data_IF_334774922558
#
_entry.id   IF_334774922558
#
_cell.length_a   1.000
_cell.length_b   1.000
_cell.length_c   1.000
_cell.angle_alpha   90.00
_cell.angle_beta   90.00
_cell.angle_gamma   90.00
#
_symmetry.space_group_name_H-M   'P 1'
#
loop_
_entity.id
_entity.type
_entity.pdbx_description
1 polymer ?
#
# COMPACT_ATOMS: atom_id res chain seq x y z
N UNK A 1 -32.44 11.22 15.78
CA UNK A 1 -30.67 11.83 15.30
C UNK A 1 -30.68 12.96 15.72
N UNK A 2 -30.21 13.58 17.58
CA UNK A 2 -29.79 14.46 17.58
C UNK A 2 -28.64 15.35 17.94
N UNK A 3 -28.14 16.64 17.35
CA UNK A 3 -26.71 16.97 17.28
C UNK A 3 -26.95 18.41 18.31
N UNK A 4 -25.78 17.51 19.66
CA UNK A 4 -25.40 18.61 20.87
C UNK A 4 -24.22 19.33 19.90
N UNK A 5 -24.13 20.15 20.38
CA UNK A 5 -22.84 21.35 20.03
C UNK A 5 -22.11 21.82 21.51
N UNK A 6 -21.27 20.94 21.75
CA UNK A 6 -20.79 21.64 23.37
C UNK A 6 -19.13 21.81 23.07
N UNK A 7 -19.15 23.04 23.40
CA UNK A 7 -17.42 23.67 23.48
C UNK A 7 -16.98 23.02 25.13
N UNK A 8 -16.34 22.28 25.48
CA UNK A 8 -15.41 22.14 26.35
C UNK A 8 -14.23 22.76 26.43
N UNK A 9 -13.25 22.81 27.75
CA UNK A 9 -11.75 23.68 28.37
C UNK A 9 -11.29 22.47 27.44
N UNK A 10 -11.46 20.79 27.73
CA UNK A 10 -11.03 20.06 26.99
C UNK A 10 -10.91 19.66 25.27
N UNK A 11 -11.84 19.55 25.04
CA UNK A 11 -12.29 19.90 23.12
C UNK A 11 -11.40 21.68 22.53
N UNK A 12 -11.19 22.33 23.28
CA UNK A 12 -10.64 23.61 23.13
C UNK A 12 -8.63 23.51 23.38
N UNK A 13 -8.60 22.44 24.16
CA UNK A 13 -7.39 22.09 24.42
C UNK A 13 -6.65 21.37 22.85
N UNK A 14 -7.31 20.24 23.11
CA UNK A 14 -7.31 19.51 21.71
C UNK A 14 -7.40 19.91 20.09
N UNK A 15 -8.35 20.61 20.31
CA UNK A 15 -7.72 21.49 18.96
C UNK A 15 -6.85 23.03 18.88
N UNK A 16 -6.07 23.36 19.91
CA UNK A 16 -5.45 23.91 19.83
C UNK A 16 -4.03 23.28 19.70
N UNK A 17 -3.82 22.01 20.04
CA UNK A 17 -2.82 21.30 19.83
C UNK A 17 -2.69 20.79 18.13
N UNK A 18 -3.99 20.12 17.85
CA UNK A 18 -3.88 19.64 16.48
C UNK A 18 -4.07 20.81 15.66
N UNK A 19 -4.31 22.10 15.51
CA UNK A 19 -4.39 22.99 14.89
C UNK A 19 -2.92 23.82 14.71
N UNK A 20 -2.25 23.95 15.79
CA UNK A 20 -0.86 24.37 16.05
C UNK A 20 0.32 23.53 15.83
N UNK A 21 -0.27 21.83 15.44
CA UNK A 21 0.61 21.31 14.67
C UNK A 21 0.47 20.92 13.99
N UNK A 22 0.10 20.75 12.53
CA UNK A 22 -0.73 21.17 11.48
C UNK A 22 -0.27 22.73 10.86
N UNK A 23 -0.54 23.58 11.29
CA UNK A 23 0.23 24.79 11.48
C UNK A 23 1.92 24.35 11.43
N UNK A 24 2.63 23.71 11.74
CA UNK A 24 4.17 23.85 12.35
C UNK A 24 4.35 22.79 11.49
N UNK A 25 3.97 21.84 10.89
CA UNK A 25 4.06 20.71 9.85
C UNK A 25 4.02 21.11 8.38
N UNK A 26 2.71 21.81 8.65
CA UNK A 26 2.47 22.72 7.03
C UNK A 26 3.67 23.88 6.68
N UNK A 27 4.15 24.45 7.43
CA UNK A 27 5.22 25.35 7.47
C UNK A 27 6.78 24.64 6.80
N UNK A 28 6.98 23.20 7.53
CA UNK A 28 8.07 22.66 6.89
C UNK A 28 7.75 22.35 5.49
N UNK A 29 6.44 21.98 5.30
CA UNK A 29 5.98 21.02 4.13
C UNK A 29 6.20 21.75 2.54
N UNK A 30 5.81 23.47 2.96
CA UNK A 30 5.19 24.20 2.34
C UNK A 30 4.39 24.18 1.69
N UNK A 31 3.11 23.46 2.70
CA UNK A 31 1.34 23.58 2.41
C UNK A 31 0.99 24.21 2.41
N UNK A 32 -0.12 24.30 1.53
CA UNK A 32 -0.90 25.59 1.36
C UNK A 32 -2.24 25.89 2.93
N UNK A 33 -1.74 26.72 3.24
CA UNK A 33 -2.40 28.00 4.35
C UNK A 33 -3.69 27.31 4.33
N UNK A 34 -4.26 27.47 3.11
CA UNK A 34 -6.09 27.28 2.98
C UNK A 34 -6.66 25.91 3.25
N UNK A 35 -5.83 24.64 3.15
CA UNK A 35 -5.95 23.54 3.31
C UNK A 35 -5.71 23.47 4.94
N UNK A 36 -4.48 23.84 5.69
CA UNK A 36 -4.39 24.18 7.36
C UNK A 36 -5.87 25.08 7.74
N UNK A 37 -5.59 26.07 7.44
CA UNK A 37 -7.22 27.14 7.90
C UNK A 37 -8.40 25.78 7.88
N UNK A 38 -8.79 24.81 6.18
CA UNK A 38 -9.87 24.58 6.11
C UNK A 38 -10.06 23.35 7.47
N UNK A 39 -9.22 22.41 7.74
CA UNK A 39 -8.84 21.65 8.31
C UNK A 39 -9.38 21.92 9.83
N UNK A 40 -8.48 23.21 10.49
CA UNK A 40 -8.88 23.84 11.71
C UNK A 40 -10.09 24.03 11.58
N UNK A 41 -10.94 24.64 10.73
CA UNK A 41 -12.11 24.70 10.54
C UNK A 41 -13.07 23.48 11.22
N UNK A 42 -13.07 22.68 10.34
CA UNK A 42 -13.56 20.77 10.35
C UNK A 42 -13.60 20.55 11.29
N UNK A 43 -12.34 20.20 11.76
CA UNK A 43 -11.85 19.54 13.24
C UNK A 43 -12.89 20.17 14.04
N UNK A 44 -12.46 21.76 14.10
CA UNK A 44 -13.17 22.47 15.49
C UNK A 44 -14.89 22.07 15.53
N UNK A 45 -15.27 21.95 14.50
CA UNK A 45 -16.63 21.50 14.43
C UNK A 45 -16.86 20.14 14.63
N UNK A 46 -15.95 19.05 14.19
CA UNK A 46 -16.02 18.06 14.69
C UNK A 46 -15.53 17.49 16.32
N UNK A 47 -14.69 18.25 16.63
CA UNK A 47 -14.21 18.24 18.19
C UNK A 47 -15.77 18.38 19.06
N UNK A 48 -16.24 19.56 18.66
CA UNK A 48 -17.50 19.98 19.82
C UNK A 48 -18.70 19.58 18.92
N UNK A 49 -18.79 18.88 18.36
CA UNK A 49 -20.26 17.73 17.70
C UNK A 49 -20.17 17.02 18.73
N UNK A 50 -21.62 16.68 19.13
CA UNK A 50 -21.75 14.90 19.70
C UNK A 50 -23.31 14.70 18.31
N UNK A 51 -23.32 13.61 17.88
CA UNK A 51 -23.95 12.75 17.21
C UNK A 51 -24.35 11.45 17.69
N UNK A 52 -25.64 12.10 18.16
CA UNK A 52 -26.65 10.74 18.85
C UNK A 52 -27.39 10.62 17.86
N UNK A 53 -27.22 9.01 17.26
CA UNK A 53 -27.62 8.33 15.97
C UNK A 53 -29.27 7.30 16.53
N UNK A 54 -29.87 6.79 15.86
CA UNK A 54 -30.95 5.83 16.45
C UNK A 54 -30.44 4.74 16.15
N UNK A 55 -30.07 3.62 17.34
CA UNK A 55 -29.41 2.23 17.20
C UNK A 55 -30.16 1.42 16.13
N UNK A 56 -31.51 1.57 15.66
CA UNK A 56 -32.34 0.92 14.12
C UNK A 56 -31.79 1.30 13.42
N UNK A 57 -30.46 2.49 12.84
CA UNK A 57 -30.11 3.13 11.44
C UNK A 57 -28.41 2.59 11.76
N UNK A 58 -27.82 1.95 12.76
CA UNK A 58 -26.24 1.82 13.13
C UNK A 58 -25.89 0.85 12.28
N UNK A 59 -26.21 0.13 11.86
CA UNK A 59 -25.80 -0.75 10.65
C UNK A 59 -25.55 -0.03 9.16
N UNK A 60 -26.56 1.04 9.19
CA UNK A 60 -26.25 2.13 7.47
C UNK A 60 -25.00 2.71 7.90
N UNK A 61 -24.91 3.28 9.36
CA UNK A 61 -23.80 3.83 9.62
C UNK A 61 -22.62 3.65 9.50
N UNK A 62 -22.62 2.37 10.13
CA UNK A 62 -21.30 1.54 9.95
C UNK A 62 -20.90 1.44 8.84
N UNK A 63 -21.81 1.13 7.92
CA UNK A 63 -21.44 0.29 6.07
C UNK A 63 -21.37 1.76 5.73
N UNK A 64 -21.96 2.89 6.00
CA UNK A 64 -21.08 4.54 5.35
C UNK A 64 -20.21 4.63 5.65
N UNK A 65 -19.68 4.06 6.94
CA UNK A 65 -18.24 4.92 7.43
C UNK A 65 -17.31 3.74 6.77
N UNK A 66 -17.20 2.66 7.09
CA UNK A 66 -16.51 1.68 6.33
C UNK A 66 -16.44 1.78 4.93
N UNK A 67 -17.25 2.13 4.23
CA UNK A 67 -16.77 2.40 2.34
C UNK A 67 -16.46 3.67 2.27
N UNK A 68 -16.56 5.20 3.52
CA UNK A 68 -16.09 5.93 3.20
C UNK A 68 -14.37 6.14 3.47
N UNK A 69 -14.27 4.95 4.75
CA UNK A 69 -13.09 4.66 5.30
C UNK A 69 -12.15 3.94 4.15
N UNK A 70 -12.93 2.88 3.09
CA UNK A 70 -11.90 2.21 2.18
C UNK A 70 -11.72 3.40 0.81
N UNK A 71 -12.31 3.92 0.46
CA UNK A 71 -12.70 5.34 -0.83
C UNK A 71 -11.85 6.02 -0.05
N UNK A 72 -11.49 6.88 1.28
CA UNK A 72 -10.61 7.71 1.45
C UNK A 72 -9.03 7.21 1.82
N UNK A 73 -8.88 5.99 2.43
CA UNK A 73 -7.69 5.17 2.26
C UNK A 73 -6.84 5.17 0.82
N UNK A 74 -7.69 4.51 -0.19
CA UNK A 74 -7.31 4.02 -1.60
C UNK A 74 -7.03 5.30 -1.97
N UNK A 75 -7.45 6.55 -2.01
CA UNK A 75 -7.41 7.76 -2.70
C UNK A 75 -6.26 8.24 -2.40
N UNK A 76 -6.29 8.46 -0.79
CA UNK A 76 -5.08 8.98 -0.31
C UNK A 76 -3.63 8.88 -0.52
N UNK A 77 -3.84 7.07 -0.71
CA UNK A 77 -2.64 6.52 -1.08
C UNK A 77 -2.38 7.00 -2.38
N UNK A 78 -2.76 6.62 -3.20
CA UNK A 78 -2.53 7.22 -5.15
C UNK A 78 -2.78 8.37 -4.82
N UNK A 79 -2.77 9.36 -4.56
CA UNK A 79 -2.40 10.86 -4.49
C UNK A 79 -1.37 10.96 -4.11
N UNK A 80 -0.71 10.59 -2.74
CA UNK A 80 0.88 10.05 -2.52
C UNK A 80 1.43 9.61 -4.00
N UNK A 81 1.34 8.53 -3.89
CA UNK A 81 2.49 7.43 -5.03
C UNK A 81 1.97 7.88 -6.66
N UNK A 82 0.83 8.53 -7.21
CA UNK A 82 0.75 9.15 -8.68
C UNK A 82 1.24 10.56 -8.31
N UNK A 83 1.85 11.17 -9.86
CA UNK A 83 1.80 12.27 -10.50
C UNK A 83 0.28 12.72 -10.41
N UNK A 84 0.08 14.38 -10.28
CA UNK A 84 -1.51 14.82 -10.04
C UNK A 84 -2.11 14.41 -11.85
N UNK A 85 -1.69 14.36 -13.06
CA UNK A 85 -1.94 13.86 -14.16
C UNK A 85 -2.27 12.41 -14.60
N UNK A 86 -1.46 11.94 -13.59
CA UNK A 86 -1.59 9.90 -13.82
C UNK A 86 -2.86 9.87 -12.62
N UNK A 87 -3.31 10.07 -11.43
CA UNK A 87 -3.85 10.45 -10.18
C UNK A 87 -5.17 10.45 -11.40
N UNK A 88 -5.44 12.09 -11.91
CA UNK A 88 -6.59 11.87 -12.62
C UNK A 88 -7.22 10.94 -13.58
N UNK A 89 -6.03 10.24 -14.55
CA UNK A 89 -6.03 9.20 -15.47
C UNK A 89 -6.10 7.68 -14.22
N UNK A 90 -6.26 7.73 -13.47
CA UNK A 90 -6.68 6.12 -12.75
C UNK A 90 -8.61 6.44 -12.75
N UNK A 91 -8.70 5.56 -13.51
CA UNK A 91 -9.76 5.13 -13.97
C UNK A 91 -10.85 4.18 -13.69
N UNK A 92 -11.94 4.30 -13.21
CA UNK A 92 -13.07 3.35 -13.56
C UNK A 92 -12.98 2.14 -12.47
N UNK A 93 -12.76 1.30 -13.44
CA UNK A 93 -12.65 -0.51 -12.62
C UNK A 93 -11.60 -0.96 -11.58
N UNK A 94 -10.69 -0.09 -12.12
CA UNK A 94 -9.18 -0.68 -10.90
C UNK A 94 -9.38 0.10 -9.99
N UNK A 95 -10.14 1.20 -10.32
CA UNK A 95 -10.32 2.27 -8.49
C UNK A 95 -11.68 1.05 -7.68
N UNK A 96 -12.43 0.77 -8.02
CA UNK A 96 -13.61 -0.01 -7.84
C UNK A 96 -12.92 -1.20 -7.21
N UNK A 97 -12.01 -1.93 -7.96
CA UNK A 97 -11.01 -3.22 -7.22
C UNK A 97 -10.50 -2.80 -5.95
N UNK A 98 -9.84 -1.95 -6.38
CA UNK A 98 -8.94 -1.38 -4.96
C UNK A 98 -9.67 -1.61 -4.02
N UNK A 99 -11.20 -0.21 -4.11
CA UNK A 99 -11.84 0.04 -3.24
C UNK A 99 -12.71 -1.03 -2.40
N UNK A 100 -12.87 -1.93 -3.33
CA UNK A 100 -13.48 -3.24 -2.41
C UNK A 100 -12.39 -4.08 -1.92
N UNK A 101 -11.31 -4.27 -2.62
CA UNK A 101 -10.03 -4.42 -1.40
C UNK A 101 -10.43 -4.14 -0.36
N UNK A 102 -9.88 -2.97 -0.43
CA UNK A 102 -9.80 -1.75 1.14
C UNK A 102 -10.85 -2.10 1.55
N UNK A 103 -11.72 -2.25 1.42
CA UNK A 103 -13.17 -2.79 1.91
C UNK A 103 -13.28 -4.26 2.81
N UNK A 104 -13.07 -4.83 1.88
CA UNK A 104 -12.11 -6.54 2.61
C UNK A 104 -11.56 -6.19 3.69
N UNK A 105 -10.43 -5.71 3.65
CA UNK A 105 -9.60 -5.31 4.39
C UNK A 105 -10.02 -4.61 6.31
N UNK A 106 -11.52 -3.68 5.76
CA UNK A 106 -12.25 -3.33 6.76
C UNK A 106 -13.12 -4.04 7.63
N UNK A 107 -13.92 -4.78 6.71
CA UNK A 107 -14.44 -5.91 6.97
C UNK A 107 -13.96 -7.73 7.80
N UNK A 108 -12.74 -7.68 7.58
CA UNK A 108 -12.33 -8.95 8.21
C UNK A 108 -11.20 -7.62 9.34
N UNK A 109 -11.13 -6.66 9.78
CA UNK A 109 -10.94 -6.35 11.02
C UNK A 109 -11.94 -5.64 11.71
N UNK A 110 -13.10 -5.51 11.53
CA UNK A 110 -14.34 -5.48 11.91
C UNK A 110 -14.88 -6.76 12.45
N UNK A 111 -14.78 -7.95 11.52
CA UNK A 111 -15.11 -9.32 12.31
C UNK A 111 -14.60 -9.32 13.79
N UNK A 112 -13.23 -9.22 13.33
CA UNK A 112 -11.99 -9.06 14.72
C UNK A 112 -12.27 -8.61 15.54
N UNK A 113 -12.59 -6.87 15.54
CA UNK A 113 -12.75 -6.62 16.21
C UNK A 113 -14.30 -5.82 17.03
N UNK A 114 -14.48 -6.25 16.10
CA UNK A 114 -16.49 -6.32 16.64
C UNK A 114 -16.61 -4.85 17.01
N UNK A 115 -16.41 -3.69 16.47
CA UNK A 115 -16.49 -2.52 17.17
C UNK A 115 -15.97 -1.37 15.73
N UNK A 116 -17.01 -0.52 15.31
CA UNK A 116 -16.78 0.13 14.02
C UNK A 116 -15.99 1.30 14.52
N UNK A 117 -15.30 2.13 15.52
CA UNK A 117 -14.56 2.75 15.69
C UNK A 117 -13.35 2.43 15.45
N UNK A 118 -13.04 1.46 16.13
CA UNK A 118 -11.42 0.19 16.30
C UNK A 118 -11.60 0.19 14.76
N UNK A 119 -12.16 -0.34 14.27
CA UNK A 119 -12.23 -1.40 12.66
C UNK A 119 -11.46 0.03 12.01
N UNK A 120 -12.51 1.27 11.76
CA UNK A 120 -12.20 2.05 10.89
C UNK A 120 -11.05 2.98 10.93
N UNK A 121 -10.13 2.87 12.43
CA UNK A 121 -9.00 3.71 13.24
C UNK A 121 -8.08 2.65 12.18
N UNK A 122 -7.79 1.66 12.56
CA UNK A 122 -7.02 0.32 12.40
C UNK A 122 -6.27 -0.06 11.09
N UNK A 123 -7.73 0.07 10.30
CA UNK A 123 -7.89 -0.01 9.04
C UNK A 123 -7.67 0.83 8.28
N UNK A 124 -7.80 2.16 8.66
CA UNK A 124 -7.10 3.39 7.76
C UNK A 124 -5.86 3.88 8.28
N UNK A 125 -5.31 4.00 9.02
CA UNK A 125 -3.60 3.33 9.57
C UNK A 125 -2.69 2.66 9.07
N UNK A 126 -3.59 1.09 9.10
CA UNK A 126 -2.58 0.15 8.41
C UNK A 126 -2.64 0.21 6.64
N UNK A 127 -3.40 0.59 6.34
CA UNK A 127 -3.57 0.92 4.78
C UNK A 127 -2.90 2.25 3.95
N UNK A 128 -2.95 3.23 4.84
CA UNK A 128 -2.03 4.38 5.01
C UNK A 128 -0.32 4.12 5.04
N UNK A 129 -0.48 3.14 6.69
CA UNK A 129 1.14 3.10 6.55
C UNK A 129 1.54 2.30 5.15
N UNK A 130 0.79 0.79 4.78
CA UNK A 130 1.59 0.02 3.56
C UNK A 130 1.58 1.32 2.94
N UNK A 131 1.02 1.89 1.94
CA UNK A 131 0.77 2.91 0.81
C UNK A 131 2.20 3.63 1.45
N UNK A 132 2.42 4.38 2.43
CA UNK A 132 3.91 5.35 2.42
C UNK A 132 5.08 4.16 2.85
N UNK A 133 5.06 3.02 3.31
CA UNK A 133 5.86 2.35 2.81
C UNK A 133 6.62 1.91 1.34
N UNK A 134 5.10 1.51 0.61
CA UNK A 134 5.50 1.82 -0.91
C UNK A 134 5.95 3.13 -1.50
N UNK A 135 5.53 3.85 -1.31
CA UNK A 135 6.20 5.17 -1.35
C UNK A 135 8.08 5.29 -0.89
N UNK A 136 7.96 5.56 0.08
CA UNK A 136 9.73 5.23 0.76
C UNK A 136 10.24 4.57 -0.32
N UNK A 137 9.93 3.22 -0.25
CA UNK A 137 10.49 1.71 -0.98
C UNK A 137 10.63 2.11 -2.78
N UNK A 138 9.65 3.01 -3.37
CA UNK A 138 10.10 3.13 -4.46
C UNK A 138 11.04 4.17 -4.63
N UNK A 139 10.90 5.49 -4.01
CA UNK A 139 11.72 6.73 -3.99
C UNK A 139 13.32 6.15 -3.83
N UNK A 140 13.72 4.75 -2.60
CA UNK A 140 14.59 4.32 -2.08
C UNK A 140 15.34 3.80 -3.60
N UNK A 141 14.53 2.78 -4.37
CA UNK A 141 15.13 1.80 -5.37
C UNK A 141 14.75 1.97 -6.98
N UNK A 142 13.57 2.56 -6.91
CA UNK A 142 12.89 2.91 -7.94
C UNK A 142 12.05 1.67 -8.41
N UNK A 143 11.96 0.79 -7.61
CA UNK A 143 10.89 -0.48 -7.74
C UNK A 143 9.78 -0.53 -6.44
N UNK A 144 8.00 -0.91 -6.59
CA UNK A 144 7.15 -0.75 -5.91
C UNK A 144 7.72 -2.11 -4.76
N UNK A 145 7.35 -1.56 -3.32
CA UNK A 145 6.88 -2.32 -2.62
C UNK A 145 6.57 -3.96 -3.14
N UNK A 146 6.75 -5.04 -2.89
CA UNK A 146 6.08 -6.41 -3.28
C UNK A 146 6.25 -7.20 -2.17
N UNK A 147 5.68 -8.29 -2.37
CA UNK A 147 5.65 -9.17 -1.89
C UNK A 147 6.98 -9.90 -1.23
N UNK A 148 7.70 -10.32 -2.38
CA UNK A 148 9.78 -10.58 -2.12
C UNK A 148 9.88 -9.53 -1.28
N UNK A 149 9.65 -8.41 -1.06
CA UNK A 149 10.55 -7.41 -0.10
C UNK A 149 10.06 -7.88 1.22
N UNK A 150 8.85 -8.47 1.80
CA UNK A 150 8.33 -8.92 3.03
C UNK A 150 9.11 -9.94 3.73
N UNK A 151 9.94 -11.08 2.73
CA UNK A 151 10.69 -11.77 3.09
C UNK A 151 12.31 -11.36 3.09
N UNK A 152 12.62 -10.10 2.71
CA UNK A 152 13.88 -9.64 2.72
C UNK A 152 13.82 -8.40 3.66
N UNK A 153 12.41 -8.17 4.53
CA UNK A 153 12.84 -7.21 5.31
C UNK A 153 13.80 -6.56 6.37
N UNK A 154 14.02 -7.68 6.95
CA UNK A 154 15.31 -7.74 7.69
C UNK A 154 16.40 -7.13 6.73
N UNK A 155 16.65 -7.23 5.82
CA UNK A 155 17.91 -6.44 4.90
C UNK A 155 17.40 -4.73 4.79
N UNK A 156 16.09 -5.10 4.29
CA UNK A 156 15.95 -3.52 4.10
C UNK A 156 16.29 -2.76 5.21
N UNK A 157 15.79 -2.79 6.48
CA UNK A 157 15.71 -2.14 7.58
C UNK A 157 17.31 -2.14 7.92
N UNK A 158 18.36 -2.57 7.41
CA UNK A 158 19.46 -2.73 8.18
C UNK A 158 19.97 -1.18 6.97
N UNK A 159 19.04 -1.15 6.19
CA UNK A 159 19.65 0.18 5.40
C UNK A 159 18.80 1.22 5.20
N UNK A 160 17.89 1.83 5.77
CA UNK A 160 17.09 2.30 6.52
C UNK A 160 17.57 3.68 6.56
N UNK A 161 18.32 3.64 7.80
CA UNK A 161 18.89 3.79 8.88
C UNK A 161 20.00 5.24 8.16
N UNK A 162 20.00 4.99 6.84
CA UNK A 162 21.18 5.97 5.67
C UNK A 162 20.26 6.77 4.74
N UNK A 163 19.34 6.50 4.70
CA UNK A 163 18.15 6.99 3.74
C UNK A 163 17.80 8.46 4.58
N UNK A 164 17.71 9.87 3.22
CA UNK A 164 17.14 10.54 3.69
C UNK A 164 15.48 10.76 3.36
N UNK A 165 14.54 10.54 4.41
CA UNK A 165 12.87 10.49 3.85
C UNK A 165 12.55 12.06 4.04
N UNK A 166 12.11 12.45 2.37
CA UNK A 166 11.69 13.56 2.10
C UNK A 166 9.92 13.50 2.36
N UNK A 167 9.28 14.51 3.24
CA UNK A 167 8.33 14.55 3.63
C UNK A 167 7.76 15.71 2.88
N UNK A 168 6.75 15.79 1.72
CA UNK A 168 6.02 16.93 1.25
C UNK A 168 4.95 17.16 1.72
N UNK A 169 4.12 18.78 0.97
CA UNK A 169 2.91 18.58 1.35
C UNK A 169 1.59 17.40 1.02
N UNK A 170 2.05 16.53 0.22
CA UNK A 170 0.55 15.28 0.05
C UNK A 170 0.66 14.73 1.25
N UNK A 171 1.89 14.31 1.88
CA UNK A 171 1.83 13.96 3.22
C UNK A 171 0.96 14.21 4.48
N UNK A 172 1.02 15.20 4.12
CA UNK A 172 0.63 16.13 5.12
C UNK A 172 -0.99 16.05 5.15
N UNK A 173 -1.60 16.50 3.96
CA UNK A 173 -2.60 16.47 3.62
C UNK A 173 -3.80 15.05 3.63
N UNK A 174 -2.81 14.02 3.68
CA UNK A 174 -3.35 12.75 3.55
C UNK A 174 -3.48 12.60 5.27
N UNK A 175 -2.79 13.24 5.65
CA UNK A 175 -2.61 12.64 7.46
C UNK A 175 -4.08 13.67 8.20
N UNK A 176 -3.92 14.46 7.27
CA UNK A 176 -5.18 15.72 8.29
C UNK A 176 -6.58 15.16 7.21
N UNK A 177 -6.06 14.81 6.68
CA UNK A 177 -7.87 13.61 6.21
C UNK A 177 -8.00 12.54 7.29
N UNK A 178 -7.18 11.92 7.23
CA UNK A 178 -7.01 10.72 7.94
C UNK A 178 -7.63 11.21 9.55
N UNK A 179 -6.96 11.74 10.07
CA UNK A 179 -7.31 12.36 10.97
C UNK A 179 -8.89 13.11 11.27
N UNK A 180 -9.19 13.82 10.19
CA UNK A 180 -10.30 14.25 9.99
C UNK A 180 -11.59 13.05 10.11
N UNK A 181 -11.14 12.30 9.59
CA UNK A 181 -12.16 10.74 9.47
C UNK A 181 -12.35 9.98 10.80
N UNK A 182 -11.01 9.93 11.24
CA UNK A 182 -10.73 9.11 12.57
C UNK A 182 -11.61 10.11 13.33
N UNK A 183 -11.82 11.20 13.59
CA UNK A 183 -12.45 12.30 14.54
C UNK A 183 -13.78 12.07 14.25
N UNK A 184 -14.36 12.30 12.91
CA UNK A 184 -15.59 11.62 12.40
C UNK A 184 -16.31 10.61 13.29
N UNK A 185 -15.39 9.68 13.02
CA UNK A 185 -15.83 7.90 13.62
C UNK A 185 -16.19 7.84 14.91
N UNK A 186 -15.66 8.94 15.41
CA UNK A 186 -15.20 9.05 17.27
C UNK A 186 -16.56 9.62 17.43
N UNK A 187 -17.08 10.24 16.58
CA UNK A 187 -18.51 10.85 16.78
C UNK A 187 -19.33 10.53 16.42
N UNK A 188 -19.38 9.43 15.78
CA UNK A 188 -20.91 8.54 15.76
C UNK A 188 -20.87 7.37 16.75
N UNK A 189 -21.79 7.74 17.06
CA UNK A 189 -21.56 6.24 18.35
C UNK A 189 -22.48 5.21 16.73
N UNK A 190 -22.02 3.83 17.20
CA UNK A 190 -22.56 1.88 16.64
C UNK A 190 -22.47 1.80 17.41
N UNK A 191 -23.75 1.04 17.43
CA UNK A 191 -24.22 0.41 18.86
C UNK A 191 -24.56 -1.21 17.62
N UNK A 192 -24.24 -2.35 18.21
CA UNK A 192 -24.64 -3.36 17.65
C UNK A 192 -25.23 -4.30 18.24
N UNK A 193 -27.07 -4.55 18.10
CA UNK A 193 -27.59 -5.53 18.61
C UNK A 193 -26.89 -6.73 18.88
N UNK A 194 -26.43 -7.15 18.16
CA UNK A 194 -26.19 -8.80 17.95
C UNK A 194 -24.64 -8.80 17.80
N UNK A 195 -23.19 -8.86 18.44
CA UNK A 195 -21.92 -9.23 17.83
C UNK A 195 -21.86 -10.39 16.68
N UNK A 196 -22.72 -11.44 17.15
CA UNK A 196 -23.11 -12.78 16.13
C UNK A 196 -22.99 -12.27 14.95
N UNK A 197 -24.40 -12.02 14.91
CA UNK A 197 -24.77 -11.36 13.72
C UNK A 197 -23.96 -10.35 12.56
N UNK A 198 -23.35 -9.05 13.71
CA UNK A 198 -22.37 -8.82 12.77
C UNK A 198 -20.73 -9.27 12.32
N UNK A 199 -20.32 -10.28 12.87
CA UNK A 199 -19.28 -11.18 12.69
C UNK A 199 -19.47 -12.04 11.34
N UNK A 200 -20.75 -12.19 11.16
CA UNK A 200 -21.09 -13.46 10.17
C UNK A 200 -21.60 -12.13 9.18
N UNK A 201 -22.00 -11.43 9.18
CA UNK A 201 -22.11 -10.32 7.92
C UNK A 201 -20.82 -9.70 7.17
N UNK A 202 -20.02 -9.67 8.46
CA UNK A 202 -18.55 -9.30 7.93
C UNK A 202 -17.89 -10.24 7.19
N UNK A 203 -17.87 -11.26 7.42
CA UNK A 203 -17.27 -12.24 6.74
C UNK A 203 -17.61 -12.84 5.24
N UNK A 204 -19.66 -12.87 5.48
CA UNK A 204 -19.67 -12.84 4.05
C UNK A 204 -19.76 -11.82 3.14
N UNK A 205 -19.78 -10.53 3.71
CA UNK A 205 -19.37 -9.87 3.02
C UNK A 205 -17.62 -9.71 2.65
N UNK A 206 -17.13 -9.90 3.42
CA UNK A 206 -15.52 -10.42 2.96
C UNK A 206 -15.81 -11.07 2.23
N UNK A 207 -16.07 -12.45 1.52
CA UNK A 207 -15.85 -13.39 0.79
C UNK A 207 -16.81 -12.80 -0.74
N UNK A 208 -18.12 -11.74 -0.47
CA UNK A 208 -18.27 -11.34 -1.61
C UNK A 208 -16.97 -10.69 -2.23
N UNK A 209 -16.32 -9.21 -1.17
CA UNK A 209 -15.37 -8.29 -1.73
C UNK A 209 -14.38 -9.33 -2.67
N UNK A 210 -14.41 -10.44 -2.11
CA UNK A 210 -12.79 -11.24 -2.34
C UNK A 210 -12.93 -12.13 -3.54
N UNK A 211 -14.41 -12.29 -4.17
CA UNK A 211 -14.84 -13.05 -5.04
C UNK A 211 -14.78 -12.14 -6.41
N UNK A 212 -15.13 -10.37 -5.67
CA UNK A 212 -15.69 -9.49 -6.70
C UNK A 212 -14.45 -9.27 -7.25
N UNK A 213 -13.37 -9.46 -6.37
CA UNK A 213 -11.60 -8.92 -6.47
C UNK A 213 -11.42 -9.65 -7.42
N UNK A 214 -11.44 -11.35 -7.32
CA UNK A 214 -10.70 -12.10 -8.25
C UNK A 214 -11.46 -11.92 -9.72
N UNK A 215 -12.72 -12.37 -10.02
CA UNK A 215 -13.05 -12.33 -10.90
C UNK A 215 -12.43 -10.84 -11.87
N UNK A 216 -12.08 -9.67 -11.25
CA UNK A 216 -12.15 -8.71 -12.34
C UNK A 216 -10.81 -8.59 -12.12
N UNK A 217 -10.18 -9.11 -11.81
CA UNK A 217 -8.41 -9.26 -11.68
C UNK A 217 -7.89 -10.12 -12.18
N UNK A 218 -8.29 -11.62 -12.85
CA UNK A 218 -7.82 -12.33 -13.19
C UNK A 218 -7.24 -12.37 -15.11
N UNK A 219 -7.93 -11.09 -15.22
CA UNK A 219 -7.10 -10.79 -16.72
C UNK A 219 -5.91 -9.79 -16.52
N UNK A 220 -5.54 -9.10 -14.85
CA UNK A 220 -4.59 -8.26 -14.88
C UNK A 220 -3.62 -8.71 -14.35
N UNK A 221 -2.01 -8.41 -15.26
CA UNK A 221 -1.05 -8.74 -15.08
C UNK A 221 -0.04 -7.37 -14.13
N UNK A 222 1.14 -8.07 -13.14
CA UNK A 222 1.97 -6.74 -12.86
C UNK A 222 2.75 -6.57 -13.70
N UNK A 223 3.18 -5.48 -13.81
CA UNK A 223 4.15 -4.59 -14.98
C UNK A 223 4.96 -4.36 -14.44
N UNK A 224 6.18 -4.79 -14.61
CA UNK A 224 7.47 -4.53 -13.90
C UNK A 224 8.26 -3.50 -14.44
N UNK A 225 8.13 -3.30 -16.19
CA UNK A 225 9.63 -3.11 -16.72
C UNK A 225 9.39 -1.35 -17.07
N UNK A 226 8.12 -0.81 -17.13
CA UNK A 226 7.69 0.24 -17.85
C UNK A 226 7.60 1.53 -17.31
N UNK A 227 6.47 1.57 -15.91
CA UNK A 227 6.02 2.07 -15.39
C UNK A 227 5.22 0.96 -13.91
N UNK A 228 5.65 2.06 -12.80
CA UNK A 228 5.17 1.50 -11.69
C UNK A 228 3.47 0.92 -11.68
N UNK A 229 3.60 -0.56 -11.27
CA UNK A 229 2.34 -1.09 -11.46
C UNK A 229 1.10 -1.06 -10.60
N UNK A 230 1.53 0.02 -9.77
CA UNK A 230 0.53 1.11 -8.83
C UNK A 230 -0.34 1.70 -9.90
N UNK A 231 0.47 2.51 -11.17
CA UNK A 231 -0.13 3.65 -12.10
C UNK A 231 -1.19 2.75 -12.53
N UNK A 232 -1.14 1.68 -13.10
CA UNK A 232 -2.26 1.12 -13.68
C UNK A 232 -2.81 0.05 -12.73
N UNK A 233 -2.97 -0.49 -11.69
CA UNK A 233 -3.42 -1.37 -10.72
C UNK A 233 -3.59 -0.55 -9.65
N UNK A 234 -3.54 -0.04 -9.47
CA UNK A 234 -3.60 1.01 -7.70
C UNK A 234 -2.92 -0.04 -7.42
N UNK A 235 -2.77 0.60 -5.68
CA UNK A 235 -1.07 0.01 -5.01
C UNK A 235 -1.64 -1.21 -4.18
N UNK A 236 -2.91 -1.48 -3.73
CA UNK A 236 -2.83 -2.58 -3.18
C UNK A 236 -3.39 -3.59 -3.93
N UNK A 237 -4.14 -3.57 -5.04
CA UNK A 237 -4.32 -4.73 -6.27
C UNK A 237 -2.84 -4.88 -6.80
N UNK A 238 -1.62 -3.85 -7.15
CA UNK A 238 -0.84 -4.45 -7.55
C UNK A 238 -0.27 -5.57 -6.54
N UNK A 239 0.06 -5.01 -5.55
CA UNK A 239 0.69 -5.70 -4.40
C UNK A 239 -0.09 -7.33 -4.24
N UNK A 240 -1.38 -7.02 -4.19
CA UNK A 240 -1.88 -8.46 -4.15
C UNK A 240 -1.72 -9.31 -6.04
N UNK A 241 -1.44 -8.87 -6.94
CA UNK A 241 -1.49 -9.36 -7.73
C UNK A 241 0.38 -10.31 -7.70
N UNK A 242 0.86 -8.96 -7.23
CA UNK A 242 2.73 -9.97 -7.03
C UNK A 242 2.83 -10.91 -5.98
N UNK A 243 1.77 -11.22 -5.23
CA UNK A 243 1.31 -12.76 -4.15
C UNK A 243 1.43 -13.92 -5.46
N UNK A 244 0.05 -13.44 -6.31
CA UNK A 244 -0.27 -14.31 -7.09
C UNK A 244 1.25 -14.65 -7.96
N UNK A 245 1.53 -13.63 -8.20
CA UNK A 245 2.58 -13.90 -9.51
C UNK A 245 3.72 -14.34 -8.71
N UNK A 246 3.78 -14.23 -7.61
CA UNK A 246 5.01 -15.13 -6.56
C UNK A 246 5.01 -16.67 -6.88
N UNK A 247 4.03 -17.14 -7.14
CA UNK A 247 3.68 -18.59 -6.77
C UNK A 247 3.52 -19.16 -8.40
N UNK A 248 4.85 -19.73 -8.60
CA UNK A 248 5.33 -20.19 -9.62
C UNK A 248 4.55 -21.57 -10.39
N UNK A 249 3.96 -21.36 -10.96
CA UNK A 249 2.96 -22.79 -11.52
C UNK A 249 4.26 -23.71 -12.28
N UNK A 250 4.54 -25.00 -12.14
CA UNK A 250 5.09 -25.92 -12.24
C UNK A 250 4.42 -25.56 -14.69
N UNK A 251 5.40 -26.20 -15.29
CA UNK A 251 5.33 -25.97 -16.27
C UNK A 251 4.39 -27.65 -16.68
N UNK A 252 3.45 -27.28 -17.95
CA UNK A 252 3.12 -28.21 -18.26
C UNK A 252 3.89 -29.59 -18.95
N UNK A 253 3.33 -30.55 -18.56
CA UNK A 253 4.05 -32.31 -18.28
C UNK A 253 5.29 -32.07 -17.27
N UNK A 254 5.99 -31.11 -16.65
CA UNK A 254 6.41 -31.32 -14.73
C UNK A 254 6.53 -32.46 -14.49
N UNK A 255 7.39 -33.42 -14.39
CA UNK A 255 7.17 -34.45 -13.28
C UNK A 255 8.81 -34.88 -13.13
N UNK A 256 9.29 -35.71 -11.93
CA UNK A 256 10.28 -35.56 -11.75
C UNK A 256 10.91 -37.24 -12.95
N UNK A 257 9.86 -37.98 -13.21
CA UNK A 257 10.30 -38.30 -14.35
C UNK A 257 10.60 -37.86 -15.72
N UNK A 258 10.29 -36.55 -15.95
CA UNK A 258 10.41 -35.54 -17.37
C UNK A 258 11.60 -35.52 -17.18
N UNK A 259 12.21 -34.67 -15.98
CA UNK A 259 13.29 -34.20 -15.65
C UNK A 259 14.31 -34.94 -15.75
N UNK A 260 14.09 -36.04 -15.25
CA UNK A 260 15.29 -37.34 -15.49
C UNK A 260 15.47 -37.89 -16.69
N UNK A 261 14.43 -37.76 -17.34
CA UNK A 261 14.47 -38.19 -18.95
C UNK A 261 15.22 -36.96 -19.86
N UNK A 262 15.29 -35.71 -19.61
CA UNK A 262 16.31 -34.53 -19.97
C UNK A 262 17.95 -34.80 -19.74
N UNK A 263 18.17 -34.74 -18.34
CA UNK A 263 18.75 -35.21 -17.48
C UNK A 263 20.00 -36.30 -18.20
N UNK A 264 19.26 -37.43 -18.48
CA UNK A 264 19.74 -38.77 -18.95
C UNK A 264 20.13 -38.30 -20.44
N UNK A 265 20.08 -37.64 -21.39
CA UNK A 265 19.46 -37.31 -22.23
C UNK A 265 21.35 -36.43 -22.38
N UNK A 266 21.52 -36.22 -21.17
CA UNK A 266 23.18 -35.18 -21.15
C UNK A 266 24.25 -36.08 -20.55
N UNK A 267 24.47 -36.94 -21.61
CA UNK A 267 25.51 -37.83 -20.51
C UNK A 267 26.50 -36.69 -20.30
N UNK A 268 27.21 -36.87 -19.28
CA UNK A 268 28.37 -36.39 -18.71
C UNK A 268 29.19 -36.73 -19.80
N UNK A 269 30.06 -36.00 -20.80
CA UNK A 269 30.81 -36.33 -21.47
C UNK A 269 32.20 -36.31 -20.69
N UNK A 270 32.26 -37.61 -20.67
CA UNK A 270 33.49 -38.04 -19.72
C UNK A 270 35.01 -37.48 -20.09
N UNK A 271 35.12 -36.11 -19.95
CA UNK A 271 35.95 -35.16 -20.31
C UNK A 271 36.88 -36.02 -18.89
N UNK A 272 37.95 -36.87 -20.16
CA UNK A 272 39.23 -37.19 -19.82
C UNK A 272 40.20 -36.16 -19.48
N UNK A 273 39.69 -35.44 -18.69
CA UNK A 273 40.90 -34.65 -17.68
C UNK A 273 41.36 -35.69 -16.47
N UNK A 274 42.24 -36.42 -16.71
CA UNK A 274 43.33 -37.24 -15.88
C UNK A 274 43.38 -36.17 -14.88
N UNK A 275 43.08 -36.36 -13.32
CA UNK A 275 42.70 -35.89 -12.58
C UNK A 275 44.40 -34.92 -12.05
N UNK A 276 45.08 -35.68 -12.21
CA UNK A 276 46.76 -35.38 -11.97
C UNK A 276 47.46 -34.64 -11.51
N UNK A 277 47.18 -33.26 -12.63
CA UNK A 277 47.97 -32.35 -12.58
C UNK A 277 46.87 -30.60 -12.42
N UNK A 278 45.60 -30.68 -12.79
CA UNK A 278 45.18 -29.49 -13.10
C UNK A 278 44.93 -28.96 -11.03
N UNK A 279 45.73 -28.06 -11.14
CA UNK A 279 45.95 -27.06 -10.10
C UNK A 279 43.83 -26.49 -10.31
N UNK A 280 43.57 -26.55 -8.78
CA UNK A 280 42.05 -25.81 -8.88
C UNK A 280 42.32 -24.37 -9.54
N UNK A 281 41.55 -24.18 -10.55
CA UNK A 281 41.24 -22.94 -11.20
C UNK A 281 40.88 -22.10 -10.25
N UNK A 282 41.38 -20.83 -9.77
CA UNK A 282 40.79 -20.05 -9.23
C UNK A 282 39.55 -19.10 -10.22
N UNK A 283 38.29 -19.33 -9.46
CA UNK A 283 37.15 -18.56 -10.64
C UNK A 283 36.73 -17.74 -9.92
N UNK A 284 36.48 -16.66 -10.94
CA UNK A 284 36.56 -14.95 -9.93
C UNK A 284 35.22 -14.21 -11.07
N UNK A 285 33.88 -14.51 -10.39
CA UNK A 285 32.79 -14.18 -10.79
C UNK A 285 32.61 -12.20 -10.87
N UNK A 286 32.79 -11.92 -11.97
CA UNK A 286 32.20 -10.17 -11.99
C UNK A 286 30.97 -10.77 -12.34
N UNK A 287 29.83 -9.89 -11.88
CA UNK A 287 28.67 -9.39 -11.88
C UNK A 287 28.69 -8.24 -12.16
N UNK A 288 28.37 -7.67 -13.60
CA UNK A 288 28.51 -6.22 -13.70
C UNK A 288 27.18 -6.16 -13.88
N UNK A 289 26.36 -5.39 -13.00
CA UNK A 289 24.97 -5.19 -13.20
C UNK A 289 24.40 -4.12 -13.91
N UNK A 290 25.36 -2.96 -13.92
CA UNK A 290 24.89 -1.71 -14.37
C UNK A 290 26.28 -1.37 -15.72
N UNK A 291 26.56 -2.94 -16.57
CA UNK A 291 27.39 -2.26 -17.49
C UNK A 291 26.87 -1.30 -18.33
N UNK A 292 26.78 -0.27 -18.83
CA UNK A 292 26.54 0.79 -20.28
C UNK A 292 27.63 0.70 -20.84
N UNK A 293 27.59 0.70 -22.51
CA UNK A 293 28.59 1.92 -23.07
C UNK A 293 28.71 3.32 -23.06
N UNK A 294 29.69 3.85 -22.42
CA UNK A 294 29.83 5.09 -22.09
C UNK A 294 29.96 5.79 -23.50
N UNK A 295 30.15 4.98 -24.49
CA UNK A 295 29.85 5.84 -25.90
C UNK A 295 28.17 6.66 -25.94
N UNK A 296 27.59 6.05 -24.99
CA UNK A 296 25.67 7.01 -25.34
C UNK A 296 26.07 8.16 -24.47
N UNK A 297 26.69 8.17 -23.15
CA UNK A 297 27.02 9.49 -22.54
C UNK A 297 27.53 10.27 -22.88
N UNK A 298 28.92 10.12 -24.04
CA UNK A 298 29.39 11.39 -23.98
C UNK A 298 30.86 10.73 -25.13
N UNK A 299 31.14 11.53 -25.67
CA UNK A 299 32.46 10.90 -26.48
C UNK A 299 33.97 11.11 -25.64
N UNK A 300 33.94 10.04 -25.07
CA UNK A 300 35.02 9.82 -24.14
C UNK A 300 36.41 8.94 -25.12
N UNK A 301 37.99 9.89 -24.50
CA UNK A 301 38.87 9.60 -25.59
C UNK A 301 39.10 8.32 -24.60
N UNK A 302 39.33 7.07 -25.17
CA UNK A 302 39.97 6.23 -24.32
C UNK A 302 41.00 5.62 -25.53
N UNK A 303 42.33 5.02 -24.80
CA UNK A 303 43.20 3.94 -25.71
C UNK A 303 42.92 2.90 -26.22
N UNK A 304 41.45 2.06 -25.71
CA UNK A 304 40.95 0.66 -26.44
C UNK A 304 39.21 1.33 -26.63
N UNK A 305 38.87 0.40 -27.25
CA UNK A 305 37.36 0.40 -27.42
C UNK A 305 37.05 -0.19 -26.20
N UNK A 306 35.54 0.90 -25.54
CA UNK A 306 34.92 0.80 -24.45
C UNK A 306 33.91 -0.08 -24.71
N UNK A 307 33.40 -1.12 -24.49
CA UNK A 307 32.52 -1.68 -24.81
C UNK A 307 31.32 -2.27 -23.40
#
# INVERSE_FOLDING_TARGET
>A
MSIKFEITKQNNIHFGIAAAAAALVGYFTSASWWVILLFAAVYFGLVNVKLELPVKLSWLWAAILLVIGAILSVFSVQYVLLTDEDFVKTTDMVCVVNVVLALAIYLVILFIANNTRLTCTIASIAILAFGFIDYFVYEFRGNEFTYADLKSAGTGLSVVTKYKFVIDYKFLYVILAAVLYIMLVRRIEVQFESAIHMRIISILLTIICVLYVIMNSMSLNTETWEKKGTYRNGYLLNFVLGIRDSFVKAPDGYSKAAVDKIAGNFKETDSSYSQSDAKNPTIIVIMNESFADLSVVGDFKTNTQVT
#
